data_IF_397065421607
#
_entry.id   IF_397065421607
#
_cell.length_a   1.000
_cell.length_b   1.000
_cell.length_c   1.000
_cell.angle_alpha   90.00
_cell.angle_beta   90.00
_cell.angle_gamma   90.00
#
_symmetry.space_group_name_H-M   'P 1'
#
loop_
_entity.id
_entity.type
_entity.pdbx_description
1 polymer ?
#
# COMPACT_ATOMS: atom_id res chain seq x y z
N UNK A 1 -32.48 -24.90 33.61
CA UNK A 1 -33.67 -24.75 32.72
C UNK A 1 -31.99 -24.31 31.39
N UNK A 2 -33.17 -25.29 30.40
CA UNK A 2 -32.03 -25.58 29.66
C UNK A 2 -31.26 -24.91 28.54
N UNK A 3 -29.96 -25.25 28.43
CA UNK A 3 -28.81 -24.71 27.51
C UNK A 3 -29.20 -25.44 25.76
N UNK A 4 -29.81 -24.07 25.33
CA UNK A 4 -29.78 -23.82 23.57
C UNK A 4 -28.52 -23.54 23.26
N UNK A 5 -28.10 -24.53 22.88
CA UNK A 5 -26.79 -24.31 22.20
C UNK A 5 -27.13 -24.53 20.76
N UNK A 6 -28.32 -23.34 20.19
CA UNK A 6 -28.57 -23.80 18.79
C UNK A 6 -27.45 -23.68 17.92
N UNK A 7 -26.57 -24.77 17.75
CA UNK A 7 -26.10 -25.44 15.98
C UNK A 7 -26.02 -24.53 15.03
N UNK A 8 -25.00 -23.73 14.99
CA UNK A 8 -24.97 -23.21 13.26
C UNK A 8 -24.73 -24.49 12.50
N UNK A 9 -25.36 -24.41 11.76
CA UNK A 9 -26.17 -25.21 10.30
C UNK A 9 -25.50 -24.49 9.54
N UNK A 10 -23.86 -25.24 9.56
CA UNK A 10 -23.00 -25.87 8.41
C UNK A 10 -23.39 -25.08 7.17
N UNK A 11 -22.09 -23.83 7.54
CA UNK A 11 -21.49 -23.37 6.38
C UNK A 11 -20.53 -24.37 5.93
N UNK A 12 -20.55 -25.42 4.75
CA UNK A 12 -20.47 -26.11 3.65
C UNK A 12 -18.79 -26.27 4.20
N UNK A 13 -18.45 -27.53 4.79
CA UNK A 13 -16.98 -27.15 5.30
C UNK A 13 -16.16 -27.64 3.95
N UNK A 14 -15.85 -26.42 3.85
CA UNK A 14 -14.91 -26.41 2.27
C UNK A 14 -13.31 -27.29 3.12
N UNK A 15 -13.01 -28.31 2.95
CA UNK A 15 -11.78 -28.46 3.31
C UNK A 15 -10.63 -27.50 3.04
N UNK A 16 -9.77 -27.11 3.87
CA UNK A 16 -9.06 -25.82 3.48
C UNK A 16 -8.41 -26.75 3.17
N UNK A 17 -7.46 -26.50 1.62
CA UNK A 17 -6.49 -26.67 0.68
C UNK A 17 -5.55 -26.35 1.82
N UNK A 18 -4.69 -28.29 1.51
CA UNK A 18 -3.63 -28.42 2.56
C UNK A 18 -2.74 -27.71 1.92
N UNK A 19 -1.62 -26.64 2.93
CA UNK A 19 -0.98 -26.14 2.39
C UNK A 19 0.11 -26.38 2.90
N UNK A 20 0.92 -26.52 1.60
CA UNK A 20 2.29 -27.40 2.09
C UNK A 20 3.28 -26.42 2.35
N UNK A 21 3.73 -26.49 3.39
CA UNK A 21 5.39 -26.62 3.67
C UNK A 21 6.29 -25.35 3.72
N UNK A 22 5.45 -24.02 4.07
CA UNK A 22 6.10 -22.74 4.24
C UNK A 22 5.37 -22.03 5.05
N UNK A 23 5.94 -21.75 6.04
CA UNK A 23 5.18 -20.71 6.97
C UNK A 23 6.38 -19.82 6.64
N UNK A 24 5.71 -18.70 5.50
CA UNK A 24 5.63 -17.44 5.53
C UNK A 24 5.18 -16.53 6.70
N UNK A 25 6.04 -15.58 7.93
CA UNK A 25 5.80 -15.16 8.64
C UNK A 25 4.27 -14.20 8.38
N UNK A 26 3.00 -14.53 9.07
CA UNK A 26 2.38 -13.58 8.81
C UNK A 26 2.78 -12.31 9.45
N UNK A 27 2.32 -11.00 9.08
CA UNK A 27 2.65 -9.77 9.14
C UNK A 27 2.05 -9.21 10.05
N UNK A 28 0.99 -10.26 10.39
CA UNK A 28 -0.06 -9.92 11.96
C UNK A 28 1.16 -10.23 13.61
N UNK A 29 2.27 -10.52 13.45
CA UNK A 29 2.86 -10.86 14.17
C UNK A 29 4.02 -9.67 14.58
N UNK A 30 4.31 -8.66 13.54
CA UNK A 30 4.31 -7.02 13.83
C UNK A 30 3.79 -6.50 15.14
N UNK A 31 3.36 -6.79 15.07
CA UNK A 31 1.51 -5.79 15.67
C UNK A 31 1.80 -6.42 17.40
N UNK A 32 2.26 -5.11 17.95
CA UNK A 32 1.98 -5.76 19.40
C UNK A 32 1.48 -5.91 20.01
N UNK A 33 1.40 -6.63 21.26
CA UNK A 33 0.48 -7.14 22.29
C UNK A 33 1.10 -6.63 23.51
N UNK A 34 0.42 -5.17 23.94
CA UNK A 34 1.04 -4.15 25.05
C UNK A 34 -0.17 -4.29 26.52
N UNK A 35 -0.76 -5.14 26.36
CA UNK A 35 -1.51 -5.75 27.94
C UNK A 35 -1.04 -6.17 28.83
N UNK A 36 -0.66 -5.37 29.73
CA UNK A 36 -0.17 -5.90 31.16
C UNK A 36 -1.04 -6.23 31.67
N UNK A 37 -0.33 -7.71 32.78
CA UNK A 37 -1.18 -8.27 33.89
C UNK A 37 -2.29 -7.56 34.77
N UNK A 38 -2.17 -6.34 34.65
CA UNK A 38 -2.99 -5.43 35.73
C UNK A 38 -4.17 -5.16 34.55
N UNK A 39 -3.70 -4.63 33.38
CA UNK A 39 -5.09 -4.82 32.19
C UNK A 39 -5.67 -5.77 31.72
N UNK A 40 -5.20 -7.16 32.38
CA UNK A 40 -5.88 -8.45 32.00
C UNK A 40 -6.58 -8.62 33.07
N UNK A 41 -5.86 -8.47 34.39
CA UNK A 41 -7.12 -8.72 35.38
C UNK A 41 -8.12 -7.91 35.46
N UNK A 42 -8.43 -6.50 35.12
CA UNK A 42 -8.96 -5.73 35.50
C UNK A 42 -9.93 -5.58 34.41
N UNK A 43 -9.80 -6.04 33.39
CA UNK A 43 -10.92 -6.41 31.59
C UNK A 43 -11.46 -7.63 32.47
N UNK A 44 -10.87 -8.69 33.18
CA UNK A 44 -11.28 -10.21 33.53
C UNK A 44 -11.97 -10.14 34.65
N UNK A 45 -12.45 -9.28 35.69
CA UNK A 45 -12.52 -8.91 36.93
C UNK A 45 -14.01 -8.03 36.44
N UNK A 46 -14.47 -7.30 35.70
CA UNK A 46 -15.56 -6.67 35.38
C UNK A 46 -16.04 -6.23 33.66
N UNK A 47 -15.70 -7.34 32.74
CA UNK A 47 -16.39 -7.77 31.45
C UNK A 47 -17.70 -8.59 31.81
N UNK A 48 -17.93 -10.02 32.69
CA UNK A 48 -19.15 -10.61 32.62
C UNK A 48 -19.88 -9.37 33.80
N UNK A 49 -18.92 -9.15 35.50
CA UNK A 49 -19.57 -8.95 35.96
C UNK A 49 -20.54 -7.91 36.51
N UNK A 50 -19.45 -6.45 35.66
CA UNK A 50 -19.87 -5.07 35.85
C UNK A 50 -20.72 -4.92 34.59
N UNK A 51 -20.02 -4.92 33.06
CA UNK A 51 -20.06 -4.72 31.72
C UNK A 51 -21.34 -5.50 31.27
N UNK A 52 -21.39 -6.81 31.07
CA UNK A 52 -22.53 -7.26 30.66
C UNK A 52 -23.76 -7.39 31.54
N UNK A 53 -23.60 -7.41 32.97
CA UNK A 53 -24.72 -7.31 33.75
C UNK A 53 -25.58 -5.82 33.20
N UNK A 54 -24.86 -5.18 33.56
CA UNK A 54 -25.39 -3.62 32.91
C UNK A 54 -25.84 -3.60 31.73
N UNK A 55 -25.27 -4.18 30.71
CA UNK A 55 -25.23 -3.49 29.10
C UNK A 55 -25.45 -5.25 28.26
N UNK A 56 -26.57 -5.71 28.79
CA UNK A 56 -26.40 -7.13 27.84
C UNK A 56 -26.81 -7.41 26.22
N UNK A 57 -27.24 -6.27 25.91
CA UNK A 57 -26.76 -6.22 24.74
C UNK A 57 -25.95 -5.38 24.08
N UNK A 58 -24.60 -4.94 24.97
CA UNK A 58 -23.73 -4.17 24.28
C UNK A 58 -23.44 -3.80 23.05
N UNK A 59 -23.10 -5.40 22.21
CA UNK A 59 -23.09 -5.47 20.97
C UNK A 59 -23.99 -5.01 19.84
N UNK A 60 -25.64 -5.63 20.65
CA UNK A 60 -26.04 -4.74 19.23
C UNK A 60 -26.52 -3.20 19.84
N UNK A 61 -26.53 -2.77 20.15
CA UNK A 61 -26.30 -1.28 20.85
C UNK A 61 -25.21 -0.47 19.93
N UNK A 62 -23.67 -1.08 20.13
CA UNK A 62 -22.79 -0.91 19.33
C UNK A 62 -23.13 -0.81 18.06
N UNK A 63 -23.31 -1.90 17.76
CA UNK A 63 -24.00 -2.15 15.83
C UNK A 63 -24.75 -0.89 15.52
N UNK A 64 -25.89 -1.16 16.16
CA UNK A 64 -26.77 0.60 15.81
C UNK A 64 -26.43 1.47 15.53
N UNK A 65 -25.78 2.03 16.75
CA UNK A 65 -24.59 2.88 16.76
C UNK A 65 -23.89 3.32 15.49
N UNK A 66 -22.88 2.17 15.56
CA UNK A 66 -22.16 2.13 14.59
C UNK A 66 -22.84 2.17 12.62
N UNK A 67 -24.15 1.50 12.78
CA UNK A 67 -24.68 2.16 11.64
C UNK A 67 -25.71 3.33 11.52
N UNK A 68 -25.95 3.77 12.62
CA UNK A 68 -26.29 5.18 13.14
C UNK A 68 -25.35 6.35 12.00
N UNK A 69 -23.89 5.78 12.21
CA UNK A 69 -22.56 6.59 11.96
C UNK A 69 -22.15 6.81 10.74
N UNK A 70 -22.55 5.34 10.30
CA UNK A 70 -22.40 5.10 9.07
C UNK A 70 -23.60 4.06 8.14
N UNK A 71 -24.52 4.54 7.55
CA UNK A 71 -25.59 3.50 6.76
C UNK A 71 -25.23 2.73 6.28
N UNK A 72 -23.84 3.01 4.93
CA UNK A 72 -23.54 2.00 4.23
C UNK A 72 -22.87 0.31 4.67
N UNK A 73 -22.82 0.16 6.49
CA UNK A 73 -23.03 -0.87 7.07
C UNK A 73 -24.28 -1.74 6.66
N UNK A 74 -25.11 -1.25 6.57
CA UNK A 74 -26.54 -1.97 6.05
C UNK A 74 -26.50 -2.54 4.65
N UNK A 75 -25.45 -1.74 3.83
CA UNK A 75 -25.26 -2.72 2.67
C UNK A 75 -24.47 -3.76 2.56
N UNK A 76 -23.72 -4.08 3.37
CA UNK A 76 -22.70 -4.66 3.73
C UNK A 76 -23.57 -5.92 4.64
N UNK A 77 -23.94 -5.78 5.42
CA UNK A 77 -24.76 -6.36 6.39
C UNK A 77 -26.58 -7.11 6.10
N UNK A 78 -27.11 -6.57 4.90
CA UNK A 78 -27.75 -6.70 4.64
C UNK A 78 -27.56 -7.84 2.92
N UNK A 79 -26.72 -7.34 2.90
CA UNK A 79 -26.04 -8.06 0.97
C UNK A 79 -26.82 -7.25 -0.06
N UNK A 80 -27.24 -5.98 -0.08
CA UNK A 80 -28.11 -5.01 -0.81
C UNK A 80 -29.25 -5.38 -1.19
N UNK A 81 -30.01 -6.19 -0.42
CA UNK A 81 -31.71 -6.30 -0.82
C UNK A 81 -32.69 -5.60 0.37
N UNK A 82 -32.73 -4.27 0.58
CA UNK A 82 -33.04 -3.91 2.00
C UNK A 82 -33.99 -2.12 1.62
N UNK A 83 -34.83 -2.37 1.86
CA UNK A 83 -35.90 -0.96 1.86
C UNK A 83 -35.25 0.36 3.19
N UNK A 84 -34.69 1.00 2.93
CA UNK A 84 -34.14 1.86 4.10
C UNK A 84 -35.41 2.48 4.95
N UNK A 85 -36.84 2.10 5.01
CA UNK A 85 -37.82 2.82 5.94
C UNK A 85 -38.09 1.21 7.33
N UNK A 86 -37.00 0.52 7.14
CA UNK A 86 -37.25 -0.55 8.35
C UNK A 86 -37.27 0.44 9.67
N UNK A 87 -38.66 0.75 10.27
CA UNK A 87 -38.22 0.90 11.91
C UNK A 87 -37.40 -0.52 12.72
N UNK A 88 -37.56 -1.16 12.17
CA UNK A 88 -37.16 -2.73 13.21
C UNK A 88 -35.35 -3.16 13.14
N UNK A 89 -34.60 -2.25 12.56
CA UNK A 89 -33.29 -2.82 12.08
C UNK A 89 -32.60 -3.69 13.45
N UNK A 90 -32.69 -3.25 14.51
CA UNK A 90 -32.25 -4.23 16.18
C UNK A 90 -33.33 -5.81 15.88
N UNK A 91 -34.13 -5.98 14.95
CA UNK A 91 -34.81 -7.10 15.63
C UNK A 91 -34.45 -7.98 14.05
N UNK A 92 -32.75 -7.33 12.77
CA UNK A 92 -33.30 -8.23 12.21
C UNK A 92 -32.00 -9.43 13.08
N UNK A 93 -32.59 -10.74 12.34
CA UNK A 93 -31.79 -11.71 13.06
C UNK A 93 -30.14 -12.08 12.54
N UNK A 94 -30.15 -11.85 11.35
CA UNK A 94 -28.67 -11.47 10.57
C UNK A 94 -27.29 -10.25 11.85
N UNK A 95 -28.45 -9.16 12.22
CA UNK A 95 -27.84 -8.42 13.03
C UNK A 95 -27.33 -8.80 14.38
N UNK A 96 -29.06 -9.42 15.26
CA UNK A 96 -28.80 -9.98 16.13
C UNK A 96 -27.82 -11.51 16.33
N UNK A 97 -27.55 -11.99 15.10
CA UNK A 97 -26.64 -13.46 15.17
C UNK A 97 -25.17 -12.81 14.98
N UNK A 98 -24.81 -11.69 14.76
CA UNK A 98 -23.61 -10.64 14.36
C UNK A 98 -23.28 -10.25 15.41
N UNK A 99 -24.11 -9.61 16.64
CA UNK A 99 -24.07 -9.16 17.77
C UNK A 99 -23.66 -10.22 18.94
N UNK A 100 -24.15 -11.11 19.01
CA UNK A 100 -24.12 -12.26 19.85
C UNK A 100 -22.42 -13.36 19.10
N UNK A 101 -22.50 -13.14 18.15
CA UNK A 101 -21.17 -13.82 17.79
C UNK A 101 -19.62 -13.11 18.21
N UNK A 102 -20.00 -11.84 17.94
CA UNK A 102 -19.27 -10.26 19.16
C UNK A 102 -19.12 -10.57 20.33
N UNK A 103 -20.08 -10.74 20.81
CA UNK A 103 -20.16 -10.78 22.19
C UNK A 103 -19.32 -12.42 22.88
N UNK A 104 -19.59 -13.55 21.93
CA UNK A 104 -18.87 -14.78 22.41
C UNK A 104 -17.51 -14.55 21.76
N UNK A 105 -17.20 -14.10 21.31
CA UNK A 105 -15.83 -14.05 20.69
C UNK A 105 -15.02 -12.80 21.74
N UNK A 106 -15.41 -11.73 22.26
CA UNK A 106 -15.19 -11.19 23.72
C UNK A 106 -15.27 -11.74 24.57
N UNK A 107 -15.85 -12.77 24.83
CA UNK A 107 -16.23 -13.20 26.45
C UNK A 107 -14.97 -14.21 26.35
N UNK A 108 -15.12 -15.14 25.41
CA UNK A 108 -13.70 -15.97 25.02
C UNK A 108 -12.48 -15.70 25.31
N UNK A 109 -12.07 -14.45 24.66
CA UNK A 109 -10.72 -14.10 24.92
C UNK A 109 -10.62 -13.57 25.89
N UNK A 110 -11.72 -13.01 26.38
CA UNK A 110 -11.35 -11.65 28.01
C UNK A 110 -11.46 -13.43 29.38
N UNK A 111 -12.64 -14.30 29.12
CA UNK A 111 -12.48 -15.19 30.33
C UNK A 111 -12.26 -16.40 30.06
N UNK A 112 -12.56 -16.80 28.85
CA UNK A 112 -11.86 -18.02 28.77
C UNK A 112 -10.57 -18.20 28.36
N UNK A 113 -9.40 -17.42 27.67
CA UNK A 113 -8.54 -17.45 27.35
C UNK A 113 -7.84 -16.33 28.06
N UNK A 114 -8.31 -16.15 29.06
CA UNK A 114 -7.60 -15.05 29.92
C UNK A 114 -6.52 -14.25 29.27
N UNK A 115 -6.88 -13.45 28.03
CA UNK A 115 -6.18 -12.98 27.07
C UNK A 115 -4.36 -13.42 26.96
N UNK A 116 -4.77 -14.78 26.43
CA UNK A 116 -3.22 -15.13 26.48
C UNK A 116 -2.96 -14.80 24.78
N UNK A 117 -2.09 -13.90 24.66
CA UNK A 117 -1.69 -13.55 22.92
C UNK A 117 -1.52 -14.82 22.05
N UNK A 118 -1.44 -15.50 22.17
CA UNK A 118 -0.91 -16.56 21.07
C UNK A 118 -2.15 -16.92 20.78
N UNK A 119 -3.51 -17.11 21.68
CA UNK A 119 -4.81 -17.41 21.23
C UNK A 119 -5.31 -16.28 20.60
N UNK A 120 -5.73 -15.27 21.50
CA UNK A 120 -6.67 -14.00 20.69
C UNK A 120 -5.69 -13.90 19.18
N UNK A 121 -4.27 -13.68 19.07
CA UNK A 121 -3.90 -13.38 17.93
C UNK A 121 -4.33 -14.64 17.01
N UNK A 122 -4.30 -15.83 17.18
CA UNK A 122 -4.68 -16.88 15.96
C UNK A 122 -6.28 -16.31 15.95
N UNK A 123 -7.45 -16.28 17.03
CA UNK A 123 -8.51 -15.85 16.93
C UNK A 123 -8.97 -14.65 15.79
N UNK A 124 -7.88 -13.34 16.18
CA UNK A 124 -8.60 -12.71 15.42
C UNK A 124 -7.96 -12.73 13.76
N UNK A 125 -6.85 -13.45 13.88
CA UNK A 125 -6.90 -13.59 12.18
C UNK A 125 -7.37 -14.62 11.35
N UNK A 126 -7.91 -15.76 12.52
CA UNK A 126 -9.17 -16.09 11.42
C UNK A 126 -10.57 -15.42 11.37
N UNK A 127 -10.66 -14.15 12.33
CA UNK A 127 -12.05 -13.13 11.79
C UNK A 127 -11.48 -12.42 10.98
N UNK A 128 -9.83 -11.60 10.57
CA UNK A 128 -9.84 -11.09 10.05
C UNK A 128 -9.85 -11.57 8.40
N UNK A 129 -9.42 -12.97 8.31
CA UNK A 129 -9.90 -13.39 7.09
C UNK A 129 -10.99 -14.19 7.02
N UNK A 130 -12.36 -14.12 8.02
CA UNK A 130 -13.61 -14.16 7.01
C UNK A 130 -13.82 -12.84 6.62
N UNK A 131 -13.32 -11.36 7.43
CA UNK A 131 -14.10 -10.14 6.71
C UNK A 131 -13.82 -9.67 5.27
N UNK A 132 -12.47 -10.65 4.79
CA UNK A 132 -12.39 -9.98 3.48
C UNK A 132 -13.62 -10.43 2.39
N UNK A 133 -14.51 -11.65 2.89
CA UNK A 133 -15.41 -11.97 2.33
C UNK A 133 -16.64 -10.87 2.02
N UNK A 134 -16.82 -9.64 2.68
CA UNK A 134 -17.28 -8.92 2.85
C UNK A 134 -16.84 -7.74 1.76
N UNK A 135 -15.93 -7.21 1.59
CA UNK A 135 -15.08 -6.76 0.63
C UNK A 135 -15.92 -6.63 -0.29
N UNK A 136 -16.54 -7.67 -0.88
CA UNK A 136 -17.14 -7.54 -2.21
C UNK A 136 -18.65 -6.95 -1.81
N UNK A 137 -18.99 -6.33 -0.70
CA UNK A 137 -20.13 -6.03 -0.55
C UNK A 137 -19.94 -4.28 -0.12
N UNK A 138 -18.77 -3.97 0.06
CA UNK A 138 -18.28 -2.49 0.40
C UNK A 138 -17.74 -2.64 1.65
N UNK A 139 -17.30 -3.43 2.14
CA UNK A 139 -16.78 -3.64 4.15
C UNK A 139 -15.16 -2.94 3.76
N UNK A 140 -15.02 -1.88 4.62
CA UNK A 140 -13.93 -1.22 4.68
C UNK A 140 -13.45 -1.13 6.13
N UNK A 141 -11.95 -1.22 5.91
CA UNK A 141 -11.30 -1.39 7.57
C UNK A 141 -11.57 -0.13 8.25
N UNK A 142 -12.29 0.76 8.11
CA UNK A 142 -12.73 2.21 8.65
C UNK A 142 -13.55 1.92 9.44
N UNK A 143 -14.92 0.81 8.77
CA UNK A 143 -15.79 0.38 9.88
C UNK A 143 -15.39 -0.32 11.38
N UNK A 144 -14.25 -1.01 11.56
CA UNK A 144 -14.03 -1.32 12.72
C UNK A 144 -13.35 -0.17 13.60
N UNK A 145 -12.97 0.90 13.26
CA UNK A 145 -12.67 2.19 13.68
C UNK A 145 -13.98 2.67 14.39
N UNK A 146 -14.48 2.65 13.70
CA UNK A 146 -16.31 3.38 14.07
C UNK A 146 -16.42 2.79 14.49
N UNK A 147 -17.18 0.70 14.66
CA UNK A 147 -17.05 0.22 15.50
C UNK A 147 -16.29 0.24 17.11
N UNK A 148 -15.29 0.36 17.03
CA UNK A 148 -14.32 0.43 18.10
C UNK A 148 -14.59 1.63 19.26
N UNK A 149 -15.23 3.08 18.62
CA UNK A 149 -15.29 4.36 19.10
C UNK A 149 -16.79 4.63 19.43
N UNK A 150 -17.59 3.44 19.21
CA UNK A 150 -19.27 3.39 19.68
C UNK A 150 -18.96 2.23 20.52
N UNK A 151 -18.70 1.06 21.03
CA UNK A 151 -18.26 0.59 21.80
C UNK A 151 -17.51 1.01 22.78
N UNK A 152 -16.53 1.86 23.07
CA UNK A 152 -15.73 2.56 23.86
C UNK A 152 -17.00 3.80 24.93
N UNK A 153 -17.34 3.85 23.94
CA UNK A 153 -17.96 5.69 24.29
C UNK A 153 -19.65 4.65 24.72
N UNK A 154 -20.16 3.68 24.86
CA UNK A 154 -20.82 2.88 25.32
C UNK A 154 -20.67 2.43 26.56
N UNK A 155 -19.56 1.60 26.98
CA UNK A 155 -18.77 1.13 27.91
C UNK A 155 -18.09 2.51 28.97
N UNK A 156 -17.91 3.41 28.75
CA UNK A 156 -18.23 4.42 29.44
C UNK A 156 -18.77 5.10 30.18
N UNK A 157 -20.45 4.68 29.38
CA UNK A 157 -21.74 5.07 30.33
C UNK A 157 -22.00 3.88 31.37
N UNK A 158 -21.31 2.64 31.71
CA UNK A 158 -20.91 1.86 32.47
C UNK A 158 -20.31 3.05 33.76
N UNK A 159 -21.44 2.26 34.89
CA UNK A 159 -20.79 2.11 36.71
C UNK A 159 -20.15 1.36 36.88
N UNK A 160 -18.92 1.93 37.57
CA UNK A 160 -18.14 1.41 38.06
C UNK A 160 -18.31 1.36 39.62
N UNK A 161 -17.70 0.62 40.71
CA UNK A 161 -17.52 0.71 42.19
C UNK A 161 -15.97 -0.11 42.21
N UNK A 162 -14.62 0.67 42.22
CA UNK A 162 -14.03 1.78 42.65
C UNK A 162 -14.11 2.92 41.01
N UNK A 163 -14.15 3.89 41.24
CA UNK A 163 -14.37 4.72 39.75
C UNK A 163 -12.79 4.51 39.44
N UNK A 164 -11.72 4.35 39.73
CA UNK A 164 -10.53 4.34 39.67
C UNK A 164 -10.69 2.92 38.28
N UNK A 165 -11.50 1.97 38.63
CA UNK A 165 -11.59 0.88 37.91
C UNK A 165 -12.17 0.97 36.68
N UNK A 166 -13.13 1.76 36.48
CA UNK A 166 -13.86 2.35 35.29
C UNK A 166 -12.48 2.51 34.26
N UNK A 167 -11.53 3.99 34.78
CA UNK A 167 -10.64 4.17 34.12
C UNK A 167 -9.29 3.41 33.55
N UNK A 168 -9.26 2.41 34.28
CA UNK A 168 -8.41 1.30 34.07
C UNK A 168 -8.95 0.43 32.69
N UNK A 169 -10.01 0.26 33.47
CA UNK A 169 -10.94 -0.90 32.65
C UNK A 169 -10.91 -0.34 30.67
N UNK A 170 -11.11 0.89 31.23
CA UNK A 170 -11.71 1.39 29.40
C UNK A 170 -10.04 1.86 29.06
N UNK A 171 -9.09 1.97 29.46
CA UNK A 171 -8.10 1.98 29.05
C UNK A 171 -7.81 0.88 28.65
N UNK A 172 -7.37 -0.17 29.52
CA UNK A 172 -7.13 -2.23 28.85
C UNK A 172 -7.66 -2.28 27.78
N UNK A 173 -9.31 -1.58 27.95
CA UNK A 173 -10.42 -2.24 26.61
C UNK A 173 -9.96 -1.48 25.13
N UNK A 174 -9.80 -0.14 25.51
CA UNK A 174 -9.30 0.33 24.18
C UNK A 174 -7.72 -0.31 23.69
N UNK A 175 -6.99 -1.01 24.52
CA UNK A 175 -5.86 -1.43 24.09
C UNK A 175 -5.94 -2.64 23.56
N UNK A 176 -6.91 -3.31 23.78
CA UNK A 176 -7.06 -4.52 23.63
C UNK A 176 -7.88 -4.25 21.97
N UNK A 177 -9.03 -3.74 21.79
CA UNK A 177 -9.98 -3.26 20.85
C UNK A 177 -9.02 -2.54 20.02
N UNK A 178 -8.08 -2.13 20.20
CA UNK A 178 -6.33 -1.35 19.18
C UNK A 178 -6.09 -2.42 19.00
N UNK A 179 -5.76 -3.57 19.36
CA UNK A 179 -4.71 -4.51 19.37
C UNK A 179 -5.91 -5.73 17.69
N UNK A 180 -6.79 -5.68 18.42
CA UNK A 180 -7.66 -6.71 17.69
C UNK A 180 -7.74 -6.20 16.34
N UNK A 181 -8.36 -5.21 16.45
CA UNK A 181 -8.78 -4.31 15.38
C UNK A 181 -7.65 -4.18 14.19
N UNK A 182 -6.27 -3.35 14.67
CA UNK A 182 -5.28 -3.78 13.94
C UNK A 182 -4.67 -5.08 13.11
N UNK A 183 -5.05 -6.05 14.19
CA UNK A 183 -4.48 -7.54 13.97
C UNK A 183 -5.44 -7.62 12.30
N UNK A 184 -6.85 -7.67 12.71
CA UNK A 184 -7.73 -7.40 11.11
C UNK A 184 -7.38 -6.97 10.39
N UNK A 185 -7.20 -5.88 10.38
CA UNK A 185 -6.57 -4.78 9.48
C UNK A 185 -5.86 -5.55 8.60
N UNK A 186 -4.71 -6.10 8.74
CA UNK A 186 -3.59 -6.53 8.51
C UNK A 186 -3.73 -7.78 7.91
N UNK A 187 -4.65 -8.87 8.62
CA UNK A 187 -4.82 -9.40 7.58
C UNK A 187 -6.07 -9.50 6.86
N UNK A 188 -6.60 -8.28 6.61
CA UNK A 188 -7.82 -8.14 5.40
C UNK A 188 -6.82 -7.64 4.42
N UNK A 189 -5.55 -6.73 4.82
CA UNK A 189 -4.84 -6.19 4.28
C UNK A 189 -4.12 -7.43 3.30
N UNK A 190 -3.92 -8.17 4.05
CA UNK A 190 -2.55 -9.35 3.52
C UNK A 190 -3.87 -10.19 2.21
N UNK A 191 -5.18 -10.49 2.80
CA UNK A 191 -5.86 -10.94 2.22
C UNK A 191 -6.02 -10.63 1.04
N UNK A 192 -6.22 -9.30 1.10
CA UNK A 192 -6.76 -8.94 -0.63
C UNK A 192 -5.95 -8.59 -1.08
N UNK A 193 -4.45 -8.11 -0.64
CA UNK A 193 -3.05 -8.47 -1.41
C UNK A 193 -2.92 -9.62 -2.17
N UNK A 194 -3.15 -10.72 -1.57
CA UNK A 194 -3.33 -12.24 -2.19
C UNK A 194 -4.12 -12.33 -3.18
N UNK A 195 -5.02 -11.87 -3.15
CA UNK A 195 -6.48 -12.25 -3.73
C UNK A 195 -6.67 -11.64 -4.92
N UNK A 196 -5.74 -10.05 -4.74
CA UNK A 196 -5.17 -8.76 -5.61
C UNK A 196 -4.14 -9.52 -6.60
N UNK A 197 -3.30 -10.28 -5.97
CA UNK A 197 -1.91 -11.20 -6.75
C UNK A 197 -2.76 -12.23 -8.03
N UNK A 198 -3.87 -12.52 -7.57
CA UNK A 198 -4.53 -13.86 -8.52
C UNK A 198 -5.42 -12.81 -9.30
N UNK A 199 -5.45 -11.41 -9.58
CA UNK A 199 -6.75 -10.03 -10.33
C UNK A 199 -5.82 -9.61 -11.02
N UNK A 200 -4.72 -9.17 -10.64
CA UNK A 200 -3.54 -8.16 -11.18
C UNK A 200 -2.74 -9.17 -12.06
N UNK A 201 -2.86 -9.96 -13.23
CA UNK A 201 -2.81 -9.46 -14.41
C UNK A 201 -3.99 -8.91 -15.35
N UNK A 202 -3.98 -7.60 -14.60
CA UNK A 202 -4.31 -6.51 -15.55
C UNK A 202 -3.43 -6.60 -17.24
N UNK A 203 -4.03 -7.04 -17.90
CA UNK A 203 -3.33 -7.46 -19.29
C UNK A 203 -2.97 -5.53 -20.09
N UNK A 204 -1.73 -5.37 -18.82
CA UNK A 204 -0.95 -4.06 -19.19
C UNK A 204 -0.15 -4.06 -20.38
N UNK A 205 -0.90 -4.90 -21.61
CA UNK A 205 0.14 -4.64 -22.97
C UNK A 205 -0.74 -3.51 -23.71
N UNK A 206 -2.03 -2.87 -23.52
CA UNK A 206 -2.49 -2.13 -24.18
C UNK A 206 -2.09 -0.83 -23.68
N UNK A 207 -1.41 -0.30 -22.41
CA UNK A 207 -0.69 0.30 -21.85
C UNK A 207 0.93 0.86 -21.79
N UNK A 208 1.55 -0.13 -21.92
CA UNK A 208 2.63 -0.55 -22.36
C UNK A 208 2.70 -0.27 -23.82
N UNK A 209 2.02 -0.84 -24.72
CA UNK A 209 1.84 -0.44 -26.28
C UNK A 209 1.96 0.74 -26.26
N UNK A 210 0.74 1.54 -25.60
CA UNK A 210 0.96 3.01 -25.93
C UNK A 210 1.96 3.87 -25.60
N UNK A 211 2.72 3.27 -24.38
CA UNK A 211 3.58 4.40 -24.03
C UNK A 211 5.20 4.07 -24.35
N UNK A 212 5.57 3.05 -25.29
CA UNK A 212 6.45 2.71 -25.93
C UNK A 212 6.59 2.72 -27.37
N UNK A 213 5.23 2.92 -27.98
CA UNK A 213 4.98 2.88 -29.66
C UNK A 213 5.52 4.33 -30.14
N UNK A 214 5.31 5.63 -29.06
CA UNK A 214 6.07 6.84 -29.69
C UNK A 214 7.73 6.77 -29.51
N UNK A 215 8.36 6.23 -28.87
CA UNK A 215 9.61 6.03 -28.74
C UNK A 215 9.82 4.67 -29.79
N UNK A 216 9.45 4.26 -30.39
CA UNK A 216 9.84 3.27 -31.33
C UNK A 216 9.64 3.62 -32.73
N UNK A 217 8.11 4.77 -33.18
CA UNK A 217 8.17 5.90 -33.99
C UNK A 217 9.13 6.53 -34.48
N UNK A 218 9.50 7.31 -33.15
CA UNK A 218 10.32 8.43 -33.08
C UNK A 218 11.84 7.46 -33.78
N UNK A 219 12.10 6.41 -33.19
CA UNK A 219 13.73 6.17 -33.34
C UNK A 219 13.71 5.44 -34.69
N UNK A 220 12.78 4.72 -35.31
CA UNK A 220 12.78 4.65 -36.19
C UNK A 220 12.52 5.09 -37.46
N UNK A 221 12.03 6.66 -37.68
CA UNK A 221 12.10 7.91 -37.99
C UNK A 221 13.44 8.18 -39.02
N UNK A 222 14.01 8.12 -37.04
CA UNK A 222 15.38 9.00 -37.29
C UNK A 222 16.70 8.03 -38.00
N UNK A 223 16.46 6.61 -37.69
CA UNK A 223 17.46 5.43 -38.03
C UNK A 223 17.03 5.48 -39.49
N UNK A 224 16.10 5.25 -40.02
CA UNK A 224 15.04 5.30 -41.32
C UNK A 224 16.31 6.74 -42.28
N UNK A 225 15.88 7.97 -41.70
CA UNK A 225 15.84 9.00 -42.47
C UNK A 225 17.62 9.39 -42.08
N UNK A 226 18.36 9.17 -41.31
CA UNK A 226 19.40 8.28 -41.22
C UNK A 226 20.77 7.90 -42.39
N UNK A 227 19.81 6.67 -42.61
CA UNK A 227 20.04 5.44 -43.64
C UNK A 227 20.08 6.56 -45.06
N UNK A 228 18.85 6.92 -44.99
CA UNK A 228 18.56 8.23 -46.60
C UNK A 228 19.68 8.67 -46.67
N UNK A 229 20.24 9.56 -45.60
CA UNK A 229 20.97 10.58 -45.98
C UNK A 229 22.36 10.13 -45.67
N UNK A 230 22.68 9.56 -45.26
CA UNK A 230 24.16 9.39 -45.13
C UNK A 230 25.53 9.94 -45.69
N UNK A 231 26.55 10.12 -45.18
CA UNK A 231 27.72 10.36 -45.71
C UNK A 231 28.95 9.62 -45.20
N UNK A 232 29.82 9.34 -46.10
CA UNK A 232 31.17 8.63 -45.93
C UNK A 232 32.13 9.31 -45.14
N UNK A 233 31.61 10.23 -44.06
CA UNK A 233 32.49 11.05 -43.33
C UNK A 233 33.00 10.26 -42.09
N UNK A 234 34.24 10.89 -42.06
CA UNK A 234 35.21 10.18 -40.54
C UNK A 234 34.29 10.98 -39.20
N UNK A 235 33.94 10.10 -38.03
CA UNK A 235 33.04 10.72 -37.05
C UNK A 235 34.01 10.38 -35.70
N UNK A 236 34.35 11.43 -34.65
CA UNK A 236 35.31 11.99 -33.95
C UNK A 236 34.75 10.64 -32.46
N UNK A 237 34.12 10.54 -32.03
CA UNK A 237 33.34 9.38 -31.18
C UNK A 237 31.67 8.37 -31.80
N UNK A 238 31.67 7.47 -31.37
CA UNK A 238 30.59 6.84 -31.54
C UNK A 238 29.26 7.08 -31.04
N UNK A 239 28.74 7.69 -30.83
CA UNK A 239 27.43 8.49 -30.65
C UNK A 239 26.60 8.45 -31.26
N UNK A 240 25.11 8.50 -31.03
CA UNK A 240 24.10 8.63 -32.38
C UNK A 240 23.89 9.95 -32.98
N UNK A 241 24.35 11.27 -32.28
CA UNK A 241 24.08 12.37 -32.93
C UNK A 241 24.99 12.91 -33.77
N UNK A 242 26.38 12.52 -33.41
CA UNK A 242 27.53 12.69 -34.41
C UNK A 242 27.26 11.55 -35.74
N UNK A 243 26.41 10.68 -35.57
CA UNK A 243 26.60 9.47 -36.56
C UNK A 243 25.85 9.98 -37.84
N UNK A 244 24.79 10.64 -37.42
CA UNK A 244 24.01 11.69 -38.26
C UNK A 244 24.80 12.63 -39.16
N UNK A 245 24.56 12.85 -40.40
CA UNK A 245 24.59 14.13 -41.20
C UNK A 245 23.91 15.36 -40.23
N UNK A 246 25.07 16.33 -40.72
CA UNK A 246 24.13 17.64 -39.87
C UNK A 246 22.84 18.20 -40.26
N UNK A 247 22.14 17.61 -41.35
CA UNK A 247 20.90 18.44 -41.68
C UNK A 247 20.01 17.18 -40.86
N UNK A 248 20.21 15.99 -40.40
CA UNK A 248 19.70 15.32 -39.82
C UNK A 248 19.98 15.63 -38.45
N UNK A 249 21.09 15.83 -38.11
CA UNK A 249 21.25 16.29 -36.55
C UNK A 249 20.34 17.69 -36.07
N UNK A 250 20.25 18.05 -37.30
CA UNK A 250 19.49 19.64 -36.91
C UNK A 250 18.01 19.17 -36.06
N UNK A 251 17.60 17.98 -37.49
CA UNK A 251 15.80 17.90 -37.33
C UNK A 251 16.14 16.89 -35.64
N UNK A 252 16.84 16.19 -35.41
CA UNK A 252 16.85 15.82 -34.69
C UNK A 252 16.84 16.44 -33.37
N UNK A 253 17.84 17.49 -33.16
CA UNK A 253 17.95 18.41 -31.88
C UNK A 253 16.84 19.19 -31.64
N UNK A 254 15.97 20.09 -32.76
CA UNK A 254 14.61 20.32 -32.66
C UNK A 254 13.62 19.50 -32.47
N UNK A 255 13.44 18.59 -32.58
CA UNK A 255 12.41 17.52 -32.40
C UNK A 255 12.42 17.33 -30.81
N UNK A 256 13.63 17.21 -30.32
CA UNK A 256 13.95 16.61 -29.39
C UNK A 256 13.36 17.65 -28.04
N UNK A 257 14.00 18.84 -28.54
CA UNK A 257 13.55 19.94 -27.34
C UNK A 257 11.72 20.17 -27.39
N UNK A 258 11.63 20.00 -28.67
CA UNK A 258 10.29 19.78 -29.09
C UNK A 258 9.41 19.15 -28.05
N UNK A 259 10.32 17.48 -27.69
CA UNK A 259 9.45 16.58 -27.04
C UNK A 259 9.79 17.05 -25.38
N UNK A 260 10.56 17.34 -24.81
CA UNK A 260 11.02 17.95 -23.65
C UNK A 260 10.16 18.78 -23.00
N UNK A 261 10.03 20.02 -24.21
CA UNK A 261 9.04 21.19 -23.82
C UNK A 261 7.91 20.78 -23.85
N UNK A 262 6.99 19.68 -24.07
CA UNK A 262 5.60 18.72 -24.02
C UNK A 262 6.23 17.94 -22.47
N UNK A 263 7.06 17.30 -22.60
CA UNK A 263 7.30 16.75 -21.07
C UNK A 263 7.01 17.39 -19.81
N UNK A 264 8.08 18.78 -20.21
CA UNK A 264 7.79 19.44 -19.03
C UNK A 264 6.57 20.38 -18.66
N UNK A 265 5.84 20.54 -19.71
CA UNK A 265 4.27 20.82 -19.94
C UNK A 265 3.19 19.77 -18.76
N UNK A 266 3.56 18.70 -19.49
CA UNK A 266 2.33 17.33 -18.79
C UNK A 266 3.01 17.06 -17.42
N UNK A 267 4.55 17.34 -17.39
CA UNK A 267 4.84 17.33 -15.84
C UNK A 267 4.42 18.20 -14.81
N UNK A 268 4.55 19.41 -15.48
CA UNK A 268 4.00 20.86 -14.49
C UNK A 268 2.66 20.38 -13.97
N UNK A 269 1.96 19.96 -15.21
CA UNK A 269 -0.02 19.71 -15.19
C UNK A 269 -0.03 18.70 -13.85
N UNK A 270 0.71 17.42 -14.48
CA UNK A 270 0.67 16.47 -13.22
C UNK A 270 0.58 16.89 -11.52
N UNK A 271 2.20 17.83 -11.60
CA UNK A 271 2.51 18.48 -10.37
C UNK A 271 1.05 19.08 -9.70
N UNK A 272 0.79 19.60 -10.49
CA UNK A 272 -0.28 21.03 -10.36
C UNK A 272 -1.96 19.78 -9.55
N UNK A 273 -1.84 18.69 -10.72
CA UNK A 273 -3.14 18.27 -10.23
C UNK A 273 -2.50 17.77 -8.92
N UNK A 274 -1.74 16.85 -8.33
CA UNK A 274 -1.37 16.17 -7.35
C UNK A 274 -1.33 17.18 -6.44
N UNK A 275 -1.01 18.36 -6.04
CA UNK A 275 -1.38 19.28 -5.25
C UNK A 275 -2.49 19.71 -4.90
N UNK A 276 -3.53 19.88 -5.98
CA UNK A 276 -5.05 20.49 -5.73
C UNK A 276 -5.47 19.12 -5.29
N UNK A 277 -4.94 18.19 -5.39
CA UNK A 277 -5.87 17.17 -5.23
C UNK A 277 -5.05 16.47 -3.83
N UNK A 278 -4.24 16.84 -3.47
CA UNK A 278 -3.52 16.82 -1.96
C UNK A 278 -4.54 17.76 -0.70
N UNK A 279 -4.75 19.27 -1.08
CA UNK A 279 -5.30 19.99 -0.64
C UNK A 279 -6.82 19.58 -0.76
N UNK A 280 -7.68 19.32 -1.37
CA UNK A 280 -8.81 18.53 -1.33
C UNK A 280 -8.71 17.33 -0.28
N UNK A 281 -7.83 16.43 0.15
CA UNK A 281 -7.60 15.32 0.44
C UNK A 281 -7.09 15.50 2.26
N UNK A 282 -6.59 16.55 2.31
CA UNK A 282 -6.42 17.50 3.24
C UNK A 282 -7.31 17.99 4.53
N UNK A 283 -8.49 18.57 3.88
CA UNK A 283 -9.36 18.84 3.78
C UNK A 283 -10.82 18.05 4.36
N UNK A 284 -10.51 16.87 3.94
CA UNK A 284 -11.76 15.60 3.88
C UNK A 284 -10.97 14.51 5.26
N UNK A 285 -10.04 14.50 5.45
CA UNK A 285 -8.95 13.46 6.47
C UNK A 285 -8.93 13.76 8.21
N UNK A 286 -10.18 13.38 8.50
CA UNK A 286 -11.06 13.08 9.84
C UNK A 286 -10.27 12.02 10.69
N UNK A 287 -9.84 10.82 9.25
CA UNK A 287 -9.78 9.32 9.74
C UNK A 287 -8.33 8.80 10.31
N UNK A 288 -7.67 8.30 10.88
CA UNK A 288 -6.20 8.02 11.22
C UNK A 288 -5.91 6.99 9.99
N UNK A 289 -6.63 6.01 9.76
CA UNK A 289 -6.31 4.95 8.31
C UNK A 289 -5.94 5.18 6.94
N UNK A 290 -6.47 6.77 6.99
CA UNK A 290 -6.30 7.44 5.39
C UNK A 290 -4.87 8.46 5.58
N UNK A 291 -4.37 8.32 6.97
CA UNK A 291 -3.23 8.98 6.76
C UNK A 291 -2.17 8.06 6.51
N UNK A 292 -1.70 7.14 6.95
CA UNK A 292 -1.18 6.12 6.42
C UNK A 292 -1.15 5.43 4.94
N UNK A 293 -1.84 5.81 4.20
CA UNK A 293 -2.43 5.94 2.90
C UNK A 293 -1.88 7.03 2.31
N UNK A 294 -1.84 8.29 2.93
CA UNK A 294 -1.68 9.53 2.15
C UNK A 294 -0.16 9.51 2.30
N UNK A 295 0.08 9.02 3.24
CA UNK A 295 1.71 9.31 3.56
C UNK A 295 2.48 8.13 2.68
N UNK A 296 2.23 7.19 2.74
CA UNK A 296 3.11 6.32 1.41
C UNK A 296 2.76 6.85 0.08
N UNK A 297 1.42 7.18 -0.67
CA UNK A 297 1.30 8.08 -1.58
C UNK A 297 1.85 9.66 -1.70
N UNK A 298 1.77 9.95 -0.98
CA UNK A 298 3.20 11.15 -0.96
C UNK A 298 4.84 10.66 -1.19
N UNK A 299 4.88 10.02 -0.65
CA UNK A 299 6.84 9.70 -0.57
C UNK A 299 6.87 9.07 -2.00
N UNK A 300 6.19 8.09 -2.99
CA UNK A 300 6.13 7.78 -4.16
C UNK A 300 6.04 9.07 -4.62
N UNK A 301 4.86 9.81 -4.62
CA UNK A 301 4.90 11.23 -5.69
C UNK A 301 6.15 12.14 -5.59
N UNK A 302 6.87 11.84 -4.23
CA UNK A 302 8.12 13.12 -3.84
C UNK A 302 9.09 12.10 -4.86
N UNK A 303 9.03 11.00 -4.83
CA UNK A 303 10.43 10.28 -5.48
C UNK A 303 10.25 10.31 -7.15
N UNK A 304 9.04 10.54 -7.78
CA UNK A 304 8.53 10.61 -8.97
C UNK A 304 8.83 12.25 -9.47
N UNK A 305 8.16 13.24 -8.50
CA UNK A 305 8.65 14.44 -8.91
C UNK A 305 10.40 14.94 -9.14
N UNK A 306 11.13 14.36 -7.76
CA UNK A 306 12.61 14.31 -8.35
C UNK A 306 13.26 13.89 -9.17
N UNK A 307 12.78 12.50 -9.96
CA UNK A 307 13.15 12.10 -10.61
C UNK A 307 12.78 12.84 -12.49
N UNK A 308 11.64 13.83 -12.03
CA UNK A 308 11.15 14.24 -13.24
C UNK A 308 12.05 15.71 -13.52
N UNK A 309 12.43 16.26 -12.24
CA UNK A 309 13.19 17.41 -12.11
C UNK A 309 14.41 17.27 -12.50
N UNK A 310 15.27 16.23 -12.03
CA UNK A 310 15.97 16.12 -12.82
C UNK A 310 16.77 15.62 -14.33
N UNK A 311 15.43 15.02 -14.52
CA UNK A 311 14.99 14.54 -15.97
C UNK A 311 15.03 15.94 -16.85
N UNK A 312 14.49 16.63 -16.43
CA UNK A 312 14.13 17.86 -16.99
C UNK A 312 15.63 18.77 -16.94
N UNK A 313 15.30 19.41 -16.50
CA UNK A 313 16.79 19.91 -15.84
C UNK A 313 18.29 20.14 -16.68
N UNK A 314 18.32 18.16 -16.51
CA UNK A 314 19.64 17.78 -17.60
C UNK A 314 19.17 17.95 -19.01
N UNK A 315 18.35 17.18 -19.43
CA UNK A 315 17.90 17.39 -20.80
C UNK A 315 17.37 18.70 -21.17
N UNK A 316 16.98 19.35 -20.22
CA UNK A 316 16.26 20.74 -21.23
C UNK A 316 17.34 21.66 -21.40
N UNK A 317 18.44 21.86 -20.12
CA UNK A 317 19.68 22.67 -20.36
C UNK A 317 20.23 22.30 -21.35
N UNK A 318 20.82 20.93 -21.81
CA UNK A 318 21.41 20.07 -22.82
C UNK A 318 21.27 20.66 -24.32
N UNK A 319 19.79 20.52 -24.84
CA UNK A 319 19.62 20.33 -25.56
C UNK A 319 19.20 21.81 -26.08
N UNK A 320 18.93 22.76 -25.15
CA UNK A 320 18.89 24.44 -24.97
C UNK A 320 20.29 25.09 -25.46
N UNK A 321 21.38 24.24 -24.72
CA UNK A 321 22.48 24.77 -24.73
C UNK A 321 23.07 24.23 -26.64
N UNK A 322 22.87 23.45 -26.63
CA UNK A 322 23.45 23.22 -28.15
C UNK A 322 22.91 23.73 -29.16
N UNK A 323 21.04 24.29 -28.90
CA UNK A 323 20.60 25.02 -29.80
C UNK A 323 21.34 26.48 -29.91
N UNK A 324 21.39 27.09 -28.93
CA UNK A 324 22.25 28.16 -28.92
C UNK A 324 23.45 28.25 -28.79
N UNK A 325 24.72 27.26 -29.23
CA UNK A 325 25.61 27.51 -29.69
C UNK A 325 25.57 27.03 -31.12
N UNK A 326 25.31 26.51 -31.64
CA UNK A 326 24.61 26.52 -32.90
C UNK A 326 24.06 27.79 -33.78
N UNK A 327 23.34 27.98 -32.91
CA UNK A 327 22.87 29.68 -33.48
C UNK A 327 23.75 30.99 -33.44
N UNK A 328 24.78 30.91 -32.40
CA UNK A 328 25.88 31.47 -32.44
C UNK A 328 27.08 31.11 -33.66
N UNK A 329 26.81 30.56 -34.62
CA UNK A 329 27.91 29.77 -35.23
C UNK A 329 28.96 29.58 -34.76
N UNK A 330 29.17 28.81 -33.61
CA UNK A 330 30.44 28.22 -32.98
C UNK A 330 30.83 27.20 -33.77
N UNK A 331 31.97 26.98 -33.67
CA UNK A 331 33.13 26.17 -34.77
C UNK A 331 32.73 24.78 -34.27
N UNK A 332 33.04 23.87 -35.69
CA UNK A 332 32.56 22.60 -35.35
C UNK A 332 33.40 21.57 -34.55
N UNK A 333 34.22 21.58 -34.36
CA UNK A 333 35.13 21.11 -34.23
C UNK A 333 34.89 21.18 -32.29
N UNK A 334 34.42 22.23 -31.75
CA UNK A 334 33.77 22.34 -30.80
C UNK A 334 32.52 21.85 -30.13
N UNK A 335 32.10 22.04 -31.11
CA UNK A 335 30.23 21.50 -31.32
C UNK A 335 30.88 19.62 -31.27
N UNK A 336 31.19 19.48 -32.27
CA UNK A 336 31.65 18.01 -31.65
C UNK A 336 32.05 17.40 -29.90
N UNK A 337 33.16 18.20 -29.71
CA UNK A 337 33.80 17.65 -28.67
C UNK A 337 32.63 18.34 -27.32
N UNK A 338 31.29 19.41 -27.52
CA UNK A 338 30.53 19.75 -26.61
C UNK A 338 29.35 18.29 -26.88
N UNK A 339 28.86 17.96 -28.04
CA UNK A 339 27.95 17.09 -28.05
C UNK A 339 28.69 15.82 -27.72
N UNK A 340 30.09 15.10 -27.84
CA UNK A 340 30.67 14.15 -27.19
C UNK A 340 30.61 14.16 -25.10
N UNK A 341 30.77 15.71 -25.16
CA UNK A 341 30.96 15.62 -23.40
C UNK A 341 29.30 15.78 -22.89
N UNK A 342 28.43 16.07 -23.67
CA UNK A 342 26.95 15.61 -23.42
C UNK A 342 26.65 14.55 -22.85
N UNK A 343 27.47 13.73 -23.82
CA UNK A 343 26.61 12.00 -22.95
C UNK A 343 26.74 12.04 -21.41
N UNK A 344 27.88 12.56 -21.27
CA UNK A 344 27.81 12.17 -19.43
C UNK A 344 26.31 11.87 -18.63
N UNK A 345 26.31 13.75 -18.69
CA UNK A 345 24.89 14.29 -18.17
C UNK A 345 23.29 13.03 -18.60
N UNK A 346 23.67 12.83 -19.64
CA UNK A 346 22.34 12.22 -20.48
C UNK A 346 22.49 10.58 -19.91
N UNK A 347 23.95 9.99 -19.70
CA UNK A 347 23.85 8.89 -18.77
C UNK A 347 23.11 9.44 -17.75
N UNK A 348 23.53 10.04 -16.81
CA UNK A 348 23.31 10.43 -15.28
C UNK A 348 21.75 10.47 -15.33
N UNK A 349 21.08 11.06 -16.36
CA UNK A 349 19.50 10.90 -16.65
C UNK A 349 19.04 10.42 -16.46
N UNK A 350 19.28 9.23 -17.50
CA UNK A 350 18.85 7.88 -17.83
C UNK A 350 18.93 6.86 -16.79
N UNK A 351 19.99 7.15 -15.95
CA UNK A 351 20.23 6.45 -14.42
C UNK A 351 19.75 6.74 -13.29
N UNK A 352 19.03 8.23 -13.55
CA UNK A 352 18.34 8.76 -12.31
C UNK A 352 17.37 7.44 -11.77
N UNK A 353 16.65 7.14 -12.35
CA UNK A 353 15.74 6.02 -11.57
C UNK A 353 16.14 5.35 -10.42
N UNK A 354 17.53 4.88 -10.97
CA UNK A 354 18.01 3.77 -10.08
C UNK A 354 18.53 5.02 -8.61
N UNK A 355 19.43 6.06 -9.18
CA UNK A 355 19.77 6.58 -8.03
C UNK A 355 18.66 7.20 -7.43
N UNK A 356 17.53 7.97 -7.48
CA UNK A 356 16.32 8.06 -6.63
C UNK A 356 15.60 7.16 -6.06
N UNK A 357 15.67 6.02 -6.87
CA UNK A 357 14.95 5.20 -6.04
C UNK A 357 15.86 4.49 -4.71
N UNK A 358 17.13 4.34 -5.14
CA UNK A 358 18.17 3.88 -4.17
C UNK A 358 18.20 4.83 -2.77
N UNK A 359 18.05 6.21 -3.14
CA UNK A 359 18.10 7.38 -2.07
C UNK A 359 16.50 7.23 -1.29
N UNK A 360 15.51 7.10 -2.26
CA UNK A 360 14.27 7.06 -1.22
C UNK A 360 13.54 6.43 -0.74
N UNK A 361 13.52 5.18 -1.10
CA UNK A 361 12.90 3.98 -1.08
C UNK A 361 13.99 2.50 -0.19
N UNK A 362 13.72 2.74 1.03
CA UNK A 362 14.44 1.56 1.67
C UNK A 362 13.70 0.12 1.25
N UNK A 363 12.99 0.01 0.73
CA UNK A 363 12.27 -1.35 -0.02
C UNK A 363 13.10 -1.75 -1.33
N UNK A 364 13.80 -0.65 -2.36
CA UNK A 364 14.40 -0.72 -3.40
C UNK A 364 15.64 -1.00 -2.92
N UNK A 365 16.22 -0.76 -2.18
CA UNK A 365 17.77 -0.64 -1.51
C UNK A 365 18.27 -2.10 -1.26
N UNK A 366 16.86 -2.50 -0.42
CA UNK A 366 16.60 -4.08 0.36
C UNK A 366 17.12 -4.79 -0.78
N UNK A 367 15.84 -4.89 -2.04
CA UNK A 367 15.68 -5.62 -2.79
C UNK A 367 16.81 -5.40 -3.47
N UNK A 368 17.67 -4.43 -4.11
CA UNK A 368 18.57 -4.63 -4.80
C UNK A 368 20.06 -5.00 -4.19
N UNK A 369 20.67 -5.23 -2.97
CA UNK A 369 20.99 -5.70 -1.98
C UNK A 369 21.22 -7.41 -2.12
N UNK A 370 19.82 -7.81 -1.91
CA UNK A 370 19.25 -9.30 -1.94
C UNK A 370 19.75 -9.77 -3.80
N UNK A 371 19.37 -8.95 -4.48
CA UNK A 371 19.89 -9.17 -6.06
C UNK A 371 21.54 -9.33 -6.11
N UNK A 372 22.19 -8.52 -5.46
CA UNK A 372 23.79 -8.20 -5.30
C UNK A 372 24.19 -9.57 -4.96
N UNK A 373 23.52 -9.97 -4.01
CA UNK A 373 23.88 -11.09 -3.21
C UNK A 373 23.80 -12.48 -4.17
N UNK A 374 22.78 -12.36 -4.81
CA UNK A 374 22.46 -13.69 -5.66
C UNK A 374 23.49 -13.32 -6.84
N UNK A 375 23.91 -12.57 -7.15
CA UNK A 375 25.14 -12.41 -8.17
C UNK A 375 25.84 -12.62 -8.09
N UNK A 376 26.52 -12.08 -6.85
CA UNK A 376 28.00 -11.48 -6.34
C UNK A 376 27.98 -12.98 -4.58
N UNK A 377 28.01 -14.56 -4.86
CA UNK A 377 27.70 -14.83 -3.52
C UNK A 377 29.34 -14.72 -2.44
N UNK A 378 29.90 -14.57 -2.91
CA UNK A 378 31.09 -14.02 -1.91
C UNK A 378 31.15 -12.89 -1.06
N UNK A 379 30.45 -11.99 -1.32
CA UNK A 379 29.54 -10.81 -0.56
C UNK A 379 28.81 -10.93 0.55
N UNK A 380 28.24 -12.53 0.46
CA UNK A 380 27.05 -13.26 1.75
C UNK A 380 27.69 -13.60 2.95
N UNK A 381 29.18 -13.58 2.81
CA UNK A 381 30.17 -14.03 3.83
C UNK A 381 30.04 -13.13 4.96
N UNK A 382 30.22 -11.77 4.89
CA UNK A 382 31.14 -10.64 5.13
C UNK A 382 29.89 -9.97 6.30
N UNK A 383 28.37 -10.02 6.52
CA UNK A 383 27.54 -9.85 7.28
C UNK A 383 26.57 -10.43 8.44
N UNK A 384 27.23 -12.30 8.41
CA UNK A 384 26.64 -13.16 9.54
C UNK A 384 27.05 -12.48 10.75
N UNK A 385 27.18 -11.12 11.34
CA UNK A 385 27.61 -10.45 11.77
C UNK A 385 26.49 -9.33 12.73
N UNK A 386 25.35 -8.97 11.98
CA UNK A 386 24.61 -8.29 12.11
C UNK A 386 22.90 -8.97 11.87
N UNK A 387 22.41 -9.66 13.51
CA UNK A 387 21.26 -10.47 12.73
C UNK A 387 20.21 -9.86 13.44
N UNK A 388 19.79 -8.85 13.54
CA UNK A 388 18.37 -8.77 13.78
C UNK A 388 17.55 -7.96 12.83
N UNK A 389 17.22 -7.65 11.59
CA UNK A 389 16.31 -7.25 10.71
C UNK A 389 16.22 -7.55 9.25
N UNK A 390 16.51 -8.87 9.28
CA UNK A 390 16.65 -9.74 7.78
C UNK A 390 15.24 -10.65 7.88
N UNK A 391 14.26 -10.41 8.79
CA UNK A 391 13.20 -11.31 8.96
C UNK A 391 11.75 -10.68 7.73
N UNK A 392 11.82 -9.81 6.86
CA UNK A 392 10.42 -8.97 6.22
C UNK A 392 10.86 -9.24 5.09
N UNK A 393 11.94 -9.22 4.50
CA UNK A 393 12.08 -9.88 2.47
C UNK A 393 12.17 -10.99 1.78
N UNK A 394 12.24 -11.98 2.87
CA UNK A 394 13.26 -13.52 2.12
C UNK A 394 11.48 -13.63 1.72
N UNK A 395 10.47 -13.26 1.59
CA UNK A 395 9.17 -13.96 1.58
C UNK A 395 8.32 -14.10 -0.05
N UNK A 396 9.23 -12.41 -0.32
CA UNK A 396 8.57 -12.24 -2.05
C UNK A 396 9.71 -13.02 -3.27
N UNK A 397 10.90 -14.30 -2.59
CA UNK A 397 11.92 -14.35 -3.51
C UNK A 397 11.68 -15.69 -3.66
N UNK A 398 11.26 -16.16 -2.52
CA UNK A 398 10.76 -18.29 -3.07
C UNK A 398 10.22 -18.53 -4.15
N UNK A 399 9.76 -17.42 -4.85
CA UNK A 399 8.63 -18.21 -6.34
C UNK A 399 9.44 -17.83 -7.27
N UNK A 400 10.75 -17.45 -7.40
CA UNK A 400 11.91 -17.15 -8.40
C UNK A 400 12.97 -18.18 -8.78
N UNK A 401 13.15 -19.54 -7.10
CA UNK A 401 14.14 -19.74 -7.30
C UNK A 401 13.70 -21.53 -7.58
N UNK A 402 13.25 -21.62 -9.16
CA UNK A 402 13.01 -22.67 -9.71
C UNK A 402 13.74 -23.12 -10.80
N UNK A 403 14.40 -21.69 -11.26
CA UNK A 403 15.41 -21.81 -12.37
C UNK A 403 16.65 -21.50 -12.38
N UNK A 404 17.45 -21.42 -12.29
CA UNK A 404 19.29 -20.92 -11.79
C UNK A 404 19.89 -21.61 -10.74
#
# INVERSE_FOLDING_TARGET
>A
MGCILTRFKSLRKRKPPIKSGYKSMRKSRTVTFNLKQEDKDILIKHWEPTILTQEPDLFLKTMMASIKDSPKLLDIISRKTFDPSSEHIAEWPKLQQMAIGNCAFFSKQIVTNRLDEGLVRKDSEVLGAIHIEYCAYGFKPTFLDIWQANMISIIQQCDFHPQIDKVNFVRAFSELSNFLCTLMVVEYEDSMQSKKGRYVKIHNSGYLTLCCMPGLVSATFFITLGILRMEDMPIMACIPPLAYPLSVTYIWITANISFDTLTLIFSIAALILVVLRKHQLKSSARHSSQRYIIARQKRLSKSCAVMLAVFLVVTFSQHFGMNMMRKLGVERNLMETVETLAIVPTMIAYSQSFYVYFWSSRLYRNAFKEQIRCFLPQFAKLNCLDTKMTAVVSLSNSRYRADC
#
